data_IF_002839799203
#
_entry.id   IF_002839799203
#
_cell.length_a   1.000
_cell.length_b   1.000
_cell.length_c   1.000
_cell.angle_alpha   90.00
_cell.angle_beta   90.00
_cell.angle_gamma   90.00
#
_symmetry.space_group_name_H-M   'P 1'
#
loop_
_entity.id
_entity.type
_entity.pdbx_description
1 polymer ?
#
# COMPACT_ATOMS: atom_id res chain seq x y z
N UNK A 1 1.80 -9.11 10.70
CA UNK A 1 1.88 -9.11 9.19
C UNK A 1 3.23 -8.50 8.91
N UNK A 2 3.16 -7.34 8.66
CA UNK A 2 4.39 -6.31 7.96
C UNK A 2 4.82 -5.77 9.32
N UNK A 3 5.66 -5.69 10.01
CA UNK A 3 6.40 -4.82 11.04
C UNK A 3 7.00 -3.90 10.81
N UNK A 4 7.87 -3.43 9.58
CA UNK A 4 8.17 -2.63 8.92
C UNK A 4 7.09 -1.70 8.20
N UNK A 5 6.16 -1.91 7.89
CA UNK A 5 5.33 -1.29 7.18
C UNK A 5 5.08 0.63 7.53
N UNK A 6 5.02 1.45 6.31
CA UNK A 6 4.73 2.70 6.77
C UNK A 6 3.17 2.64 6.73
N UNK A 7 2.93 3.44 8.06
CA UNK A 7 1.87 3.63 8.15
C UNK A 7 1.29 5.15 7.76
N UNK A 8 0.39 5.02 6.71
CA UNK A 8 -0.23 6.14 6.44
C UNK A 8 -1.73 5.80 6.18
N UNK A 9 -2.65 6.57 7.12
CA UNK A 9 -4.18 6.64 6.77
C UNK A 9 -4.43 6.96 5.74
N UNK A 10 -5.65 6.38 4.93
CA UNK A 10 -6.14 6.83 3.75
C UNK A 10 -6.61 8.50 3.54
N UNK A 11 -7.55 9.10 4.48
CA UNK A 11 -7.64 10.44 4.33
C UNK A 11 -6.64 11.13 4.52
N UNK A 12 -5.32 10.72 5.14
CA UNK A 12 -4.02 11.73 4.51
C UNK A 12 -3.19 11.35 3.73
N UNK A 13 -3.27 9.96 2.83
CA UNK A 13 -2.32 9.79 2.10
C UNK A 13 -1.84 10.73 0.76
N UNK A 14 -3.07 11.79 0.27
CA UNK A 14 -2.83 12.58 -0.51
C UNK A 14 -1.83 13.98 -0.11
N UNK A 15 -1.35 13.89 0.68
CA UNK A 15 -0.92 15.08 1.36
C UNK A 15 0.73 14.57 1.67
N UNK A 16 0.60 13.01 2.06
CA UNK A 16 1.79 12.61 2.49
C UNK A 16 2.66 11.12 1.64
N UNK A 17 2.14 12.03 0.31
CA UNK A 17 2.81 10.76 -0.87
C UNK A 17 4.06 11.01 -1.28
N UNK A 18 4.95 12.13 -0.22
CA UNK A 18 6.35 12.61 -0.60
C UNK A 18 7.01 11.22 0.43
N UNK A 19 6.27 10.65 1.52
CA UNK A 19 6.67 9.67 2.21
C UNK A 19 6.97 8.50 1.45
N UNK A 20 6.51 8.37 0.54
CA UNK A 20 6.73 6.98 -0.04
C UNK A 20 8.10 7.20 -0.98
N UNK A 21 8.57 5.91 -0.87
CA UNK A 21 9.73 5.15 -1.34
C UNK A 21 9.18 5.02 -3.02
N UNK A 22 9.76 5.82 -3.80
CA UNK A 22 9.38 5.46 -5.02
C UNK A 22 10.49 5.09 -5.70
N UNK A 23 11.50 4.67 -5.53
CA UNK A 23 12.62 3.56 -6.18
C UNK A 23 12.27 2.22 -6.19
N UNK A 24 11.26 1.86 -5.48
CA UNK A 24 11.00 0.60 -5.53
C UNK A 24 9.36 0.40 -5.44
N UNK A 25 9.20 -1.29 -6.05
CA UNK A 25 7.15 -1.14 -5.68
C UNK A 25 6.79 -0.83 -4.85
N UNK A 26 5.09 -0.92 -4.60
CA UNK A 26 4.89 -0.32 -3.67
C UNK A 26 3.88 -1.43 -3.35
N UNK A 27 3.69 -2.19 -2.41
CA UNK A 27 2.36 -2.98 -1.41
C UNK A 27 1.72 -1.99 -0.48
N UNK A 28 0.29 -2.15 -1.21
CA UNK A 28 -0.58 -1.33 0.01
C UNK A 28 -1.83 -2.51 0.18
N UNK A 29 -1.92 -2.82 1.43
CA UNK A 29 -3.35 -3.57 1.84
C UNK A 29 -3.63 -2.77 3.01
N UNK A 30 -4.77 -3.18 3.61
CA UNK A 30 -5.53 -2.64 4.97
C UNK A 30 -6.33 -3.60 5.42
N UNK A 31 -7.58 -3.56 5.89
CA UNK A 31 -8.01 -4.80 6.49
C UNK A 31 -8.92 -5.62 5.76
N UNK A 32 -9.07 -5.26 4.68
CA UNK A 32 -10.40 -6.02 3.61
C UNK A 32 -10.44 -5.57 1.79
N UNK A 33 -9.41 -4.79 1.43
CA UNK A 33 -9.68 -4.83 0.06
C UNK A 33 -9.84 -3.24 0.30
N UNK A 34 -10.96 -2.65 0.66
CA UNK A 34 -11.30 -1.16 0.46
C UNK A 34 -10.79 -0.17 0.05
N UNK A 35 -10.07 -0.20 1.31
CA UNK A 35 -8.81 0.97 1.78
C UNK A 35 -8.18 1.30 0.49
N UNK A 36 -7.13 -0.10 0.52
CA UNK A 36 -6.24 -0.71 0.01
C UNK A 36 -6.12 0.16 -1.61
N UNK A 37 -7.23 -0.72 -2.13
CA UNK A 37 -7.62 -0.54 -3.75
C UNK A 37 -7.68 1.28 -3.99
N UNK A 38 -8.53 1.30 -3.09
CA UNK A 38 -8.75 3.04 -3.36
C UNK A 38 -7.42 4.22 -2.76
N UNK A 39 -6.32 3.55 -2.20
CA UNK A 39 -5.11 4.06 -1.66
C UNK A 39 -3.98 3.60 -2.92
N UNK A 40 -4.03 2.76 -3.55
CA UNK A 40 -3.29 2.42 -4.72
C UNK A 40 -3.59 2.92 -6.26
N UNK A 41 -4.97 2.91 -6.37
CA UNK A 41 -5.30 4.29 -7.37
C UNK A 41 -4.58 5.61 -7.34
N UNK A 42 -4.85 6.65 -5.98
CA UNK A 42 -4.30 7.73 -5.92
C UNK A 42 -2.75 7.66 -5.66
N UNK A 43 -1.54 6.77 -5.48
CA UNK A 43 -0.47 6.39 -5.45
C UNK A 43 -0.29 6.55 -6.89
N UNK A 44 -1.00 5.09 -7.94
CA UNK A 44 -0.54 5.24 -8.99
C UNK A 44 -0.73 6.53 -9.82
N UNK A 45 -1.58 7.21 -9.79
CA UNK A 45 -2.00 8.18 -10.38
C UNK A 45 -1.40 9.64 -9.95
N UNK A 46 -0.57 9.68 -8.67
CA UNK A 46 0.88 10.21 -8.46
C UNK A 46 2.13 10.24 -8.51
N UNK A 47 2.25 8.93 -8.70
CA UNK A 47 3.92 8.21 -9.02
C UNK A 47 3.43 7.29 -10.50
N UNK A 48 3.55 7.44 -11.94
CA UNK A 48 2.94 6.55 -12.47
C UNK A 48 3.86 5.54 -13.17
N UNK A 49 5.03 6.17 -12.55
CA UNK A 49 6.34 5.03 -13.15
C UNK A 49 6.51 4.18 -11.80
N UNK A 50 5.91 3.62 -11.07
CA UNK A 50 5.73 3.15 -9.65
C UNK A 50 4.86 2.09 -9.84
N UNK A 51 5.52 1.17 -9.35
CA UNK A 51 5.01 -0.50 -9.66
C UNK A 51 3.78 -0.49 -7.98
N UNK A 52 2.73 -0.62 -8.34
CA UNK A 52 1.55 -0.34 -7.46
C UNK A 52 1.18 -1.80 -6.86
N UNK A 53 1.08 -2.50 -5.60
CA UNK A 53 0.37 -3.55 -5.97
C UNK A 53 -0.75 -3.64 -4.60
N UNK A 54 -1.92 -3.95 -5.00
CA UNK A 54 -3.01 -3.84 -3.93
C UNK A 54 -3.33 -5.19 -3.47
N UNK A 55 -2.95 -5.72 -2.36
CA UNK A 55 -2.96 -7.44 -1.37
C UNK A 55 -4.20 -7.38 -1.46
N UNK A 56 -5.53 -6.38 -1.46
CA UNK A 56 -6.90 -6.91 -1.47
C UNK A 56 -7.37 -7.33 -0.07
N UNK A 57 -8.28 -8.28 -0.58
CA UNK A 57 -8.65 -9.27 0.51
C UNK A 57 -7.81 -10.30 0.84
N UNK A 58 -6.71 -10.92 0.51
CA UNK A 58 -5.42 -11.91 0.60
C UNK A 58 -5.27 -11.52 1.41
N UNK A 59 -5.04 -10.50 2.65
CA UNK A 59 -4.70 -9.83 3.61
C UNK A 59 -5.24 -10.91 4.77
N UNK A 60 -6.46 -11.28 4.50
CA UNK A 60 -6.96 -12.14 5.81
C UNK A 60 -6.23 -13.55 5.92
N UNK A 61 -6.04 -14.45 4.84
CA UNK A 61 -5.21 -15.47 4.63
C UNK A 61 -3.36 -15.57 4.05
N UNK A 62 -3.00 -14.38 4.44
CA UNK A 62 -1.41 -13.97 4.27
C UNK A 62 -0.74 -14.63 5.31
N UNK A 63 0.46 -15.22 4.80
CA UNK A 63 1.20 -16.01 5.99
C UNK A 63 2.48 -15.54 6.08
N UNK A 64 3.05 -14.53 6.57
CA UNK A 64 4.46 -14.63 6.25
C UNK A 64 4.97 -15.47 6.49
N UNK A 65 6.73 -15.48 5.62
CA UNK A 65 6.75 -16.99 5.10
C UNK A 65 8.02 -16.70 6.24
N UNK A 66 7.98 -17.12 7.15
CA UNK A 66 9.65 -16.87 8.30
C UNK A 66 10.74 -17.45 7.43
N UNK A 67 11.42 -16.59 7.55
CA UNK A 67 13.00 -16.46 6.89
C UNK A 67 13.74 -16.99 8.13
#
# INVERSE_FOLDING_TARGET
>A
LFNNALLIPLPELRERLGELPTDKPVLVHCAGGYRSAAGASIIEAAHPGVQVLDLGEAIAEFTPVSA
#
